data_IF_665052206419
#
_entry.id   IF_665052206419
#
_cell.length_a   1.000
_cell.length_b   1.000
_cell.length_c   1.000
_cell.angle_alpha   90.00
_cell.angle_beta   90.00
_cell.angle_gamma   90.00
#
_symmetry.space_group_name_H-M   'P 1'
#
loop_
_entity.id
_entity.type
_entity.pdbx_description
1 polymer ?
#
# COMPACT_ATOMS: atom_id res chain seq x y z
N UNK A 1 -25.19 2.45 30.67
CA UNK A 1 -25.32 3.81 30.26
C UNK A 1 -23.40 3.42 29.38
N UNK A 2 -23.42 3.07 27.93
CA UNK A 2 -22.08 3.15 27.12
C UNK A 2 -21.49 4.61 26.89
N UNK A 3 -20.43 4.71 27.25
CA UNK A 3 -19.56 5.93 26.68
C UNK A 3 -19.42 5.77 25.68
N UNK A 4 -19.86 6.96 24.81
CA UNK A 4 -19.20 7.47 23.89
C UNK A 4 -17.62 7.76 23.43
N UNK A 5 -17.32 6.68 22.98
CA UNK A 5 -15.74 6.74 22.66
C UNK A 5 -15.19 7.71 22.20
N UNK A 6 -16.14 8.15 20.71
CA UNK A 6 -15.88 9.03 20.14
C UNK A 6 -15.76 10.47 20.38
N UNK A 7 -16.52 10.83 21.66
CA UNK A 7 -16.49 12.03 22.10
C UNK A 7 -15.04 12.04 23.13
N UNK A 8 -14.12 11.47 23.03
CA UNK A 8 -12.75 10.87 24.12
C UNK A 8 -11.95 11.34 22.83
N UNK A 9 -12.38 11.01 21.69
CA UNK A 9 -10.88 11.46 20.84
C UNK A 9 -10.77 13.05 20.76
N UNK A 10 -9.23 13.81 20.38
CA UNK A 10 -8.84 15.19 20.22
C UNK A 10 -10.10 16.29 19.20
N UNK A 11 -10.26 17.38 18.88
CA UNK A 11 -11.12 17.65 18.25
C UNK A 11 -11.40 17.95 17.23
N UNK A 12 -9.73 17.76 16.30
CA UNK A 12 -9.36 17.71 15.24
C UNK A 12 -9.88 16.39 14.65
N UNK A 13 -9.60 15.25 15.07
CA UNK A 13 -10.11 13.62 14.52
C UNK A 13 -11.37 13.71 14.68
N UNK A 14 -12.51 14.15 15.47
CA UNK A 14 -14.02 14.06 15.40
C UNK A 14 -14.17 14.54 14.59
N UNK A 15 -13.69 15.51 13.42
CA UNK A 15 -14.03 16.07 12.24
C UNK A 15 -13.78 15.03 11.07
N UNK A 16 -12.87 13.68 11.00
CA UNK A 16 -12.30 13.29 9.81
C UNK A 16 -13.43 12.22 9.52
N UNK A 17 -13.65 12.04 8.16
CA UNK A 17 -14.22 11.02 7.90
C UNK A 17 -13.20 10.02 7.42
N UNK A 18 -13.75 8.65 7.85
CA UNK A 18 -13.29 7.15 7.68
C UNK A 18 -12.46 7.39 6.97
N UNK A 19 -11.08 7.12 6.75
CA UNK A 19 -10.49 6.81 5.13
C UNK A 19 -11.18 5.65 4.33
N UNK A 20 -11.47 5.93 3.37
CA UNK A 20 -11.86 4.84 2.25
C UNK A 20 -10.65 4.56 1.59
N UNK A 21 -9.82 3.50 1.97
CA UNK A 21 -9.22 2.85 0.94
C UNK A 21 -9.64 2.53 -0.44
N UNK A 22 -8.89 2.34 -1.87
CA UNK A 22 -9.16 2.03 -2.59
C UNK A 22 -9.50 0.58 -2.89
N UNK A 23 -10.26 -0.16 -3.45
CA UNK A 23 -10.93 -1.46 -3.80
C UNK A 23 -9.92 -1.87 -4.39
N UNK A 24 -9.46 -3.21 -4.18
CA UNK A 24 -8.02 -4.03 -4.60
C UNK A 24 -9.03 -5.07 -5.57
N UNK A 25 -8.18 -4.87 -6.91
CA UNK A 25 -7.94 -5.74 -7.90
C UNK A 25 -9.21 -6.71 -7.93
N UNK A 26 -8.34 -7.99 -7.18
CA UNK A 26 -8.92 -9.23 -6.91
C UNK A 26 -10.46 -8.72 -5.86
N UNK A 27 -10.74 -8.30 -5.05
CA UNK A 27 -12.21 -7.88 -4.70
C UNK A 27 -12.69 -7.34 -6.15
N UNK A 28 -12.84 -6.74 -6.70
CA UNK A 28 -13.50 -6.16 -7.47
C UNK A 28 -13.94 -7.11 -8.88
N UNK A 29 -12.83 -7.69 -8.93
CA UNK A 29 -12.38 -9.32 -9.62
C UNK A 29 -14.12 -10.51 -9.25
N UNK A 30 -13.93 -10.23 -7.87
CA UNK A 30 -14.76 -11.72 -7.34
C UNK A 30 -16.42 -10.85 -7.31
N UNK A 31 -16.34 -9.81 -6.91
CA UNK A 31 -17.61 -9.17 -7.63
C UNK A 31 -18.20 -8.91 -8.77
N UNK A 32 -17.79 -8.48 -9.63
CA UNK A 32 -18.37 -8.83 -11.04
C UNK A 32 -18.41 -9.87 -11.86
N UNK A 33 -17.61 -10.64 -10.71
CA UNK A 33 -17.69 -12.23 -11.51
C UNK A 33 -16.75 -12.39 -13.02
N UNK A 34 -15.27 -11.12 -12.97
CA UNK A 34 -14.46 -11.32 -14.09
C UNK A 34 -13.41 -12.11 -13.32
N UNK A 35 -12.53 -12.58 -14.17
CA UNK A 35 -11.35 -13.11 -14.57
C UNK A 35 -10.36 -11.40 -13.91
N UNK A 36 -9.26 -11.88 -12.92
CA UNK A 36 -8.29 -10.99 -12.89
C UNK A 36 -7.60 -10.21 -13.87
N UNK A 37 -6.71 -11.65 -14.51
CA UNK A 37 -5.97 -11.62 -15.37
C UNK A 37 -6.83 -11.07 -16.89
N UNK A 38 -8.29 -10.38 -16.82
CA UNK A 38 -8.70 -9.56 -17.95
C UNK A 38 -8.63 -7.98 -17.64
N UNK A 39 -8.42 -7.75 -16.29
CA UNK A 39 -8.22 -6.30 -15.86
C UNK A 39 -7.28 -5.64 -16.30
N UNK A 40 -7.31 -4.80 -16.99
CA UNK A 40 -6.46 -3.45 -17.21
C UNK A 40 -6.35 -2.70 -16.63
N UNK A 41 -5.37 -2.35 -15.35
CA UNK A 41 -5.10 -1.41 -14.42
C UNK A 41 -4.78 -0.26 -15.08
N UNK A 42 -4.99 0.62 -15.05
CA UNK A 42 -5.29 2.35 -15.65
C UNK A 42 -5.09 3.34 -14.49
N UNK A 43 -5.57 2.75 -13.46
CA UNK A 43 -5.14 3.81 -11.79
C UNK A 43 -4.18 4.12 -11.75
N UNK A 44 -3.94 5.04 -10.69
CA UNK A 44 -2.49 5.04 -9.63
C UNK A 44 -1.13 5.82 -10.56
N UNK A 45 -1.40 5.87 -12.24
CA UNK A 45 0.17 6.04 -12.74
C UNK A 45 0.90 5.46 -12.88
N UNK A 46 1.03 4.24 -12.14
CA UNK A 46 1.79 2.75 -12.58
C UNK A 46 2.51 2.92 -13.29
N UNK A 47 4.01 2.60 -13.80
CA UNK A 47 4.99 2.37 -14.49
C UNK A 47 4.77 0.99 -15.48
N UNK A 48 3.54 0.60 -16.34
CA UNK A 48 3.14 -0.59 -17.25
C UNK A 48 4.69 -1.55 -17.65
N UNK A 49 5.94 -1.05 -17.82
CA UNK A 49 6.86 -1.49 -17.84
C UNK A 49 7.63 -2.37 -17.14
N UNK A 50 6.95 -1.99 -15.65
CA UNK A 50 8.10 -2.64 -14.46
C UNK A 50 9.05 -2.21 -14.04
N UNK A 51 9.91 -2.29 -13.13
CA UNK A 51 11.18 -1.95 -12.68
C UNK A 51 12.34 -2.27 -13.82
N UNK A 52 13.69 -1.88 -14.15
CA UNK A 52 14.63 -2.66 -14.80
C UNK A 52 15.03 -3.50 -13.91
N UNK A 53 15.48 -4.71 -14.80
CA UNK A 53 16.27 -5.85 -14.00
C UNK A 53 16.90 -5.95 -13.27
N UNK A 54 18.14 -4.98 -13.58
CA UNK A 54 19.01 -4.31 -12.69
C UNK A 54 18.65 -4.47 -11.34
N UNK A 55 17.65 -3.53 -11.09
CA UNK A 55 16.88 -3.01 -9.75
C UNK A 55 16.15 -4.43 -9.28
N UNK A 56 15.71 -5.50 -9.69
CA UNK A 56 15.05 -6.49 -9.36
C UNK A 56 16.37 -7.66 -8.51
N UNK A 57 17.72 -7.77 -9.40
CA UNK A 57 18.33 -8.15 -9.21
C UNK A 57 18.77 -7.55 -7.67
N UNK A 58 19.56 -6.23 -7.31
CA UNK A 58 19.27 -5.58 -6.72
C UNK A 58 18.75 -5.59 -5.18
N UNK A 59 17.41 -5.67 -5.24
CA UNK A 59 16.73 -5.88 -4.35
C UNK A 59 16.42 -7.32 -3.86
N UNK A 60 17.02 -8.35 -4.79
CA UNK A 60 17.06 -10.08 -4.38
C UNK A 60 18.10 -9.67 -3.84
N UNK A 61 19.69 -9.40 -3.94
CA UNK A 61 20.63 -9.34 -3.41
C UNK A 61 20.38 -8.97 -1.69
N UNK A 62 19.75 -7.89 -1.19
CA UNK A 62 19.72 -7.31 0.21
C UNK A 62 18.31 -7.87 0.86
N UNK A 63 17.54 -8.99 0.37
CA UNK A 63 16.63 -9.76 1.01
C UNK A 63 17.31 -10.31 2.15
N UNK A 64 18.35 -11.19 2.51
CA UNK A 64 19.19 -11.85 3.81
C UNK A 64 19.28 -10.56 4.82
N UNK A 65 18.86 -9.41 4.25
CA UNK A 65 19.21 -8.59 5.28
C UNK A 65 18.42 -7.51 6.12
N UNK A 66 16.96 -8.12 5.51
CA UNK A 66 15.92 -7.44 5.27
C UNK A 66 15.35 -7.06 6.91
N UNK A 67 15.51 -7.81 7.61
CA UNK A 67 15.29 -8.03 9.21
C UNK A 67 16.04 -6.25 10.26
N UNK A 68 17.19 -6.50 9.20
CA UNK A 68 18.05 -4.67 9.88
C UNK A 68 17.20 -3.81 9.35
N UNK A 69 17.20 -3.04 10.61
CA UNK A 69 17.38 -1.38 10.21
C UNK A 69 18.11 -0.88 9.21
N UNK A 70 17.77 -0.07 8.09
CA UNK A 70 18.52 0.67 6.83
C UNK A 70 19.57 1.48 7.67
N UNK A 71 20.34 2.06 7.14
CA UNK A 71 21.13 3.05 7.67
C UNK A 71 20.21 4.16 7.81
N UNK A 72 20.42 5.02 8.62
CA UNK A 72 19.80 6.16 9.59
C UNK A 72 20.47 7.26 9.01
N UNK A 73 21.72 7.05 8.80
CA UNK A 73 22.53 7.98 8.60
C UNK A 73 22.69 8.37 7.21
N UNK A 74 22.13 7.60 5.67
CA UNK A 74 22.69 7.32 4.55
C UNK A 74 23.83 7.88 4.05
N UNK A 75 24.41 6.78 4.52
CA UNK A 75 26.02 7.40 4.91
C UNK A 75 26.36 6.54 2.83
N UNK A 76 25.34 5.06 2.88
CA UNK A 76 25.95 4.58 1.63
C UNK A 76 25.30 5.13 0.30
N UNK A 77 24.16 5.99 0.64
CA UNK A 77 23.84 6.69 -0.32
C UNK A 77 24.33 7.93 -1.57
#
# INVERSE_FOLDING_TARGET
MSRDFLALAVPGVQKLSPYVTGKPIDELARELGIDPAKIVKLASNENPLGPNPRVLEAIAAELPELSRYPDGSGFQL
#
